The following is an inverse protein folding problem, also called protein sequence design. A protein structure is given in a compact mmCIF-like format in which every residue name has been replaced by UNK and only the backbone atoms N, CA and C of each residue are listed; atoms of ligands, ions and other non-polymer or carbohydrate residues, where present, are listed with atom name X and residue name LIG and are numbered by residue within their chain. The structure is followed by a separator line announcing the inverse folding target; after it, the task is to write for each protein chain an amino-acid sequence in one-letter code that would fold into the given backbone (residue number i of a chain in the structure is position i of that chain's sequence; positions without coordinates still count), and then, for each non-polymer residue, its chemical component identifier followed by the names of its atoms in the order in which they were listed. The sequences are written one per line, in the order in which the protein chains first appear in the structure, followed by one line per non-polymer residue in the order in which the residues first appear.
data_IF_383178413489
#
_entry.id   IF_383178413489
#
_cell.length_a   1.000
_cell.length_b   1.000
_cell.length_c   1.000
_cell.angle_alpha   90.00
_cell.angle_beta   90.00
_cell.angle_gamma   90.00
#
_symmetry.space_group_name_H-M   'P 1'
#
loop_
_entity.id
_entity.type
_entity.pdbx_description
1 polymer ?
#
# COMPACT_ATOMS: atom_id res chain seq x y z
N UNK A 1 3.87 12.15 -28.84
CA UNK A 1 4.34 11.15 -28.14
C UNK A 1 4.38 11.14 -26.70
N UNK A 2 3.14 10.19 -25.95
CA UNK A 2 2.55 10.42 -24.73
C UNK A 2 3.19 10.14 -23.54
N UNK A 3 4.33 11.37 -22.85
CA UNK A 3 4.87 10.07 -21.79
C UNK A 3 3.61 9.84 -20.81
N UNK A 4 3.99 8.56 -20.95
CA UNK A 4 3.15 7.93 -19.42
C UNK A 4 3.47 8.34 -18.07
N UNK A 5 2.85 9.50 -17.58
CA UNK A 5 3.11 10.49 -16.28
C UNK A 5 3.66 9.65 -15.16
N UNK A 6 4.34 9.52 -14.66
CA UNK A 6 4.99 8.48 -13.69
C UNK A 6 4.53 9.84 -12.49
N UNK A 7 4.34 11.29 -12.56
CA UNK A 7 3.76 11.96 -11.80
C UNK A 7 2.15 11.87 -11.08
N UNK A 8 1.21 11.83 -12.48
CA UNK A 8 0.06 11.17 -12.18
C UNK A 8 -0.50 10.04 -11.28
N UNK A 9 0.71 8.44 -11.30
CA UNK A 9 0.28 7.53 -10.43
C UNK A 9 0.90 7.95 -9.10
N UNK A 10 2.21 8.12 -8.68
CA UNK A 10 2.44 8.65 -7.64
C UNK A 10 1.49 9.53 -6.41
N UNK A 11 1.24 10.26 -7.64
CA UNK A 11 0.04 10.96 -6.77
C UNK A 11 -1.17 10.14 -6.20
N UNK A 12 -1.67 9.47 -7.36
CA UNK A 12 -2.78 8.77 -7.24
C UNK A 12 -2.80 7.59 -6.11
N UNK A 13 -1.47 6.78 -5.93
CA UNK A 13 -1.15 6.21 -4.82
C UNK A 13 -0.80 6.80 -3.55
N UNK A 14 -0.67 8.20 -3.52
CA UNK A 14 -0.98 9.45 -2.50
C UNK A 14 -2.53 9.36 -1.46
N UNK A 15 -2.62 9.69 -2.73
CA UNK A 15 -4.61 9.95 -2.31
C UNK A 15 -5.08 8.74 -1.40
N UNK A 16 -4.78 7.42 -2.44
CA UNK A 16 -5.40 6.07 -1.99
C UNK A 16 -4.58 5.52 -1.36
N UNK A 17 -3.15 5.89 -0.81
CA UNK A 17 -2.72 4.99 0.32
C UNK A 17 -3.30 4.20 1.48
N UNK A 18 -4.34 5.15 1.94
CA UNK A 18 -4.94 4.18 3.11
C UNK A 18 -5.78 3.69 2.46
N UNK A 19 -6.33 3.62 1.52
CA UNK A 19 -7.36 2.54 0.96
C UNK A 19 -6.87 1.22 0.45
N UNK A 20 -5.61 1.42 0.11
CA UNK A 20 -5.02 0.22 -0.77
C UNK A 20 -4.55 -0.44 0.42
N UNK A 21 -4.01 -0.16 1.23
CA UNK A 21 -3.67 -0.55 2.72
C UNK A 21 -4.81 -1.51 3.26
N UNK A 22 -5.92 -1.07 3.45
CA UNK A 22 -7.10 -1.78 4.24
C UNK A 22 -7.37 -2.99 3.32
N UNK A 23 -7.81 -2.61 1.71
CA UNK A 23 -7.87 -3.55 1.19
C UNK A 23 -6.77 -4.58 0.85
N UNK A 24 -5.71 -4.58 1.63
CA UNK A 24 -4.63 -5.50 1.37
C UNK A 24 -4.62 -5.78 2.75
N UNK A 25 -4.84 -5.90 3.78
CA UNK A 25 -5.61 -5.82 5.65
C UNK A 25 -6.67 -6.82 4.97
N UNK A 26 -8.18 -6.40 4.62
CA UNK A 26 -8.90 -7.28 4.77
C UNK A 26 -8.15 -8.54 3.71
N UNK A 27 -8.10 -8.52 2.32
CA UNK A 27 -7.10 -9.68 1.54
C UNK A 27 -6.52 -10.76 2.30
N UNK A 28 -5.15 -10.21 2.96
CA UNK A 28 -4.53 -10.76 4.04
C UNK A 28 -5.49 -11.98 4.95
N UNK A 29 -6.01 -11.01 5.76
CA UNK A 29 -7.33 -11.62 6.73
C UNK A 29 -7.72 -12.75 5.93
N UNK A 30 -8.48 -12.44 5.28
CA UNK A 30 -9.35 -13.50 4.11
C UNK A 30 -8.74 -14.52 4.31
N UNK A 31 -8.09 -14.59 3.75
CA UNK A 31 -6.56 -15.72 2.80
C UNK A 31 -5.94 -16.63 3.97
N UNK A 32 -5.36 -15.89 5.20
CA UNK A 32 -4.76 -16.39 6.35
C UNK A 32 -6.08 -16.94 7.09
N UNK A 33 -7.01 -16.27 7.11
CA UNK A 33 -8.02 -16.76 8.75
C UNK A 33 -7.47 -15.75 10.01
N UNK A 34 -6.29 -15.13 9.94
CA UNK A 34 -5.70 -14.32 11.07
C UNK A 34 -6.90 -13.40 11.56
N UNK A 35 -6.69 -13.03 12.60
CA UNK A 35 -7.42 -11.86 13.19
C UNK A 35 -7.07 -10.66 12.70
N UNK A 36 -7.56 -10.04 12.20
CA UNK A 36 -7.81 -8.02 11.47
C UNK A 36 -7.04 -7.33 12.33
N UNK A 37 -7.09 -7.28 13.76
CA UNK A 37 -6.19 -6.88 14.88
C UNK A 37 -4.84 -7.05 14.44
N UNK A 38 -4.53 -7.88 14.01
CA UNK A 38 -3.18 -8.34 14.29
C UNK A 38 -2.62 -7.01 13.08
N UNK A 39 -3.12 -6.27 12.59
CA UNK A 39 -2.67 -5.82 11.25
C UNK A 39 -3.26 -3.97 12.29
N UNK A 40 -1.54 -3.57 11.97
CA UNK A 40 -2.26 -2.12 12.33
C UNK A 40 -3.43 -1.49 11.16
N UNK A 41 -4.40 -0.67 12.38
CA UNK A 41 -5.51 0.21 11.56
C UNK A 41 -5.27 1.04 10.39
N UNK A 42 -4.17 1.85 10.75
CA UNK A 42 -3.32 2.34 9.39
C UNK A 42 -2.29 1.64 8.62
N UNK A 43 -2.07 2.37 7.72
CA UNK A 43 -0.78 2.60 6.56
C UNK A 43 0.10 2.91 7.37
N UNK A 44 1.15 1.76 8.04
CA UNK A 44 2.48 2.01 8.84
C UNK A 44 3.61 2.17 7.94
N UNK A 45 3.03 2.48 6.74
CA UNK A 45 4.26 2.77 5.15
C UNK A 45 4.14 3.66 4.80
N UNK A 46 5.30 4.25 4.30
CA UNK A 46 5.78 5.72 3.27
C UNK A 46 5.17 5.02 2.18
N UNK A 47 4.48 6.10 1.18
CA UNK A 47 4.55 5.57 0.06
C UNK A 47 6.09 5.62 -0.79
N UNK A 48 7.02 6.30 -0.17
CA UNK A 48 8.11 6.29 -0.75
C UNK A 48 9.34 4.99 -0.51
N UNK A 49 8.96 4.54 0.50
CA UNK A 49 9.77 3.29 1.00
C UNK A 49 8.81 2.20 0.37
N UNK A 50 7.35 2.11 0.34
CA UNK A 50 7.03 0.94 -0.64
C UNK A 50 7.21 0.79 -1.98
N UNK A 51 7.63 2.37 -2.87
CA UNK A 51 7.94 2.16 -4.18
C UNK A 51 9.04 1.93 -4.56
N UNK A 52 10.21 1.85 -3.04
CA UNK A 52 11.63 2.08 -3.04
C UNK A 52 11.71 0.47 -3.64
N UNK A 53 12.62 0.15 -4.72
CA UNK A 53 12.85 -1.32 -5.16
C UNK A 53 13.48 -2.34 -4.39
N UNK A 54 14.86 -1.54 -3.50
CA UNK A 54 15.05 -2.51 -2.56
C UNK A 54 15.09 -2.14 -0.91
N UNK A 55 13.42 -1.84 -1.14
CA UNK A 55 13.09 -2.08 0.74
C UNK A 55 12.43 -3.60 0.50
N UNK A 56 12.21 -4.08 1.91
CA UNK A 56 11.56 -5.13 2.22
C UNK A 56 11.60 -4.39 4.13
N UNK A 57 10.30 -4.79 3.93
CA UNK A 57 9.70 -4.73 5.80
C UNK A 57 10.81 -5.59 6.54
N UNK A 58 11.05 -4.95 7.48
CA UNK A 58 11.76 -5.81 8.63
C UNK A 58 10.99 -6.43 9.27
#
# INVERSE_FOLDING_TARGET
MKMINITNLKNYLSEELESIYQDAVFIVTEKTGLNQSISPEKCCYLLEKLLAKNWLPN
#
